data_IF_856488357008
#
_entry.id   IF_856488357008
#
_cell.length_a   1.000
_cell.length_b   1.000
_cell.length_c   1.000
_cell.angle_alpha   90.00
_cell.angle_beta   90.00
_cell.angle_gamma   90.00
#
_symmetry.space_group_name_H-M   'P 1'
#
loop_
_entity.id
_entity.type
_entity.pdbx_description
1 polymer ?
#
# COMPACT_ATOMS: atom_id res chain seq x y z
N UNK A 1 12.74 -9.34 9.51
CA UNK A 1 11.64 -8.87 8.83
C UNK A 1 10.39 -8.91 9.60
N UNK A 2 9.47 -8.49 10.49
CA UNK A 2 8.55 -8.80 11.24
C UNK A 2 7.36 -9.25 9.61
N UNK A 3 6.77 -10.68 9.69
CA UNK A 3 5.46 -11.40 9.21
C UNK A 3 4.55 -11.35 9.94
N UNK A 4 3.54 -10.80 9.28
CA UNK A 4 2.37 -10.63 9.93
C UNK A 4 1.00 -10.87 9.24
N UNK A 5 0.03 -11.60 9.79
CA UNK A 5 -1.49 -11.94 9.40
C UNK A 5 -2.00 -10.90 9.81
N UNK A 6 -3.18 -10.63 8.80
CA UNK A 6 -4.55 -10.27 9.07
C UNK A 6 -5.97 -11.39 9.57
N UNK A 7 -5.97 -11.10 10.84
CA UNK A 7 -7.21 -12.16 11.31
C UNK A 7 -8.26 -11.19 10.87
N UNK A 8 -9.01 -12.65 10.64
CA UNK A 8 -10.04 -12.66 9.98
C UNK A 8 -11.16 -12.32 11.03
N UNK A 9 -12.04 -11.24 10.65
CA UNK A 9 -13.08 -10.42 11.37
C UNK A 9 -14.77 -11.03 11.08
N UNK A 10 -14.66 -11.52 10.23
CA UNK A 10 -15.87 -11.58 9.55
C UNK A 10 -16.23 -12.60 8.19
N UNK A 11 -16.78 -13.11 7.35
CA UNK A 11 -16.55 -13.07 5.66
C UNK A 11 -16.37 -11.58 5.26
N UNK A 12 -14.84 -12.17 4.49
CA UNK A 12 -14.57 -11.33 3.79
C UNK A 12 -13.72 -10.22 3.93
N UNK A 13 -13.77 -10.07 5.79
CA UNK A 13 -13.52 -8.91 6.62
C UNK A 13 -11.99 -9.39 7.63
N UNK A 14 -10.83 -8.49 7.28
CA UNK A 14 -9.72 -9.19 8.05
C UNK A 14 -8.82 -7.59 8.29
N UNK A 15 -8.57 -7.60 9.95
CA UNK A 15 -8.18 -6.32 10.40
C UNK A 15 -6.43 -7.02 11.38
N UNK A 16 -5.77 -6.11 11.28
CA UNK A 16 -4.31 -6.18 12.12
C UNK A 16 -4.59 -4.70 12.89
N UNK A 17 -3.98 -4.78 14.14
CA UNK A 17 -3.65 -3.50 14.95
C UNK A 17 -2.10 -3.03 15.50
N UNK A 18 -1.66 -2.21 15.34
CA UNK A 18 0.04 -2.43 15.97
C UNK A 18 0.88 -2.83 15.54
N UNK A 19 0.99 -2.40 13.87
CA UNK A 19 1.54 -3.43 12.92
C UNK A 19 2.97 -3.16 13.03
N UNK A 20 3.94 -3.77 13.28
CA UNK A 20 5.73 -3.03 13.19
C UNK A 20 5.88 -2.82 11.62
N UNK A 21 6.68 -1.66 11.26
CA UNK A 21 7.54 -1.26 9.80
C UNK A 21 8.67 -1.23 10.38
N UNK A 22 9.23 -2.21 9.20
CA UNK A 22 9.08 -2.84 8.12
C UNK A 22 8.36 -3.83 8.49
N UNK A 23 7.06 -4.53 7.86
CA UNK A 23 6.61 -5.55 7.85
C UNK A 23 6.43 -6.13 6.05
N UNK A 24 5.94 -7.55 6.53
CA UNK A 24 5.15 -8.08 5.35
C UNK A 24 3.52 -8.48 5.58
N UNK A 25 2.97 -8.48 4.77
CA UNK A 25 1.64 -9.38 5.43
C UNK A 25 1.12 -10.00 4.33
N UNK A 26 0.83 -11.29 4.42
CA UNK A 26 -0.27 -12.29 3.47
C UNK A 26 -1.12 -11.72 3.34
N UNK A 27 -1.69 -11.18 2.33
CA UNK A 27 -3.19 -11.30 1.61
C UNK A 27 -3.81 -12.44 1.56
N UNK A 28 -5.17 -12.47 1.97
CA UNK A 28 -6.07 -12.99 0.62
C UNK A 28 -5.85 -13.35 -0.30
N UNK A 29 -6.86 -14.04 -0.86
CA UNK A 29 -7.11 -13.76 -2.82
C UNK A 29 -7.63 -12.20 -2.73
N UNK A 30 -6.97 -11.40 -3.59
CA UNK A 30 -7.91 -10.23 -3.85
C UNK A 30 -8.31 -10.53 -5.54
N UNK A 31 -9.50 -9.79 -4.81
CA UNK A 31 -10.70 -9.34 -6.24
C UNK A 31 -10.61 -7.86 -6.70
N UNK A 32 -11.17 -7.92 -8.01
CA UNK A 32 -11.58 -6.29 -8.26
C UNK A 32 -12.93 -6.07 -7.06
N UNK A 33 -13.15 -5.03 -7.04
CA UNK A 33 -14.02 -4.33 -5.42
C UNK A 33 -13.18 -4.24 -4.24
N UNK A 34 -12.21 -5.49 -3.77
CA UNK A 34 -11.54 -5.34 -2.23
C UNK A 34 -11.02 -3.76 -1.93
N UNK A 35 -11.24 -3.45 -0.69
CA UNK A 35 -11.09 -2.11 -0.35
C UNK A 35 -9.94 -2.32 0.84
N UNK A 36 -8.68 -1.77 0.79
CA UNK A 36 -7.42 -1.75 2.24
C UNK A 36 -7.52 -0.34 2.52
N UNK A 37 -7.51 -0.24 3.58
CA UNK A 37 -7.04 0.69 4.63
C UNK A 37 -6.07 0.69 5.52
N UNK A 38 -5.35 1.79 5.47
CA UNK A 38 -4.41 1.70 6.37
C UNK A 38 -4.38 2.72 6.90
N UNK A 39 -4.72 3.09 8.06
CA UNK A 39 -4.70 4.16 9.31
C UNK A 39 -2.96 4.44 9.84
N UNK A 40 -2.02 5.47 10.22
CA UNK A 40 -1.31 5.53 10.72
C UNK A 40 -1.06 6.61 10.87
N UNK A 41 0.70 7.18 10.64
CA UNK A 41 1.01 8.83 11.09
C UNK A 41 2.77 8.48 10.55
N UNK A 42 2.87 9.50 9.91
CA UNK A 42 4.20 9.86 9.37
C UNK A 42 4.85 9.92 10.90
N UNK A 43 6.57 9.68 10.56
CA UNK A 43 7.31 10.05 11.70
C UNK A 43 7.78 11.35 11.39
N UNK A 44 8.40 11.74 12.78
CA UNK A 44 8.64 13.39 12.70
C UNK A 44 9.76 13.40 11.72
N UNK A 45 9.68 14.28 10.83
CA UNK A 45 11.17 13.98 9.97
C UNK A 45 11.65 13.43 9.01
N UNK A 46 10.04 12.58 8.69
CA UNK A 46 10.19 11.48 7.66
C UNK A 46 10.28 12.05 6.49
N UNK A 47 11.44 10.93 5.94
CA UNK A 47 11.85 11.44 4.41
C UNK A 47 10.70 11.02 3.37
N UNK A 48 10.31 9.83 3.64
CA UNK A 48 9.47 9.06 2.84
C UNK A 48 9.05 7.67 2.98
N UNK A 49 7.60 6.74 2.86
CA UNK A 49 7.36 5.83 2.89
C UNK A 49 7.00 4.80 1.63
N UNK A 50 7.26 3.42 1.72
CA UNK A 50 6.14 2.89 0.59
C UNK A 50 4.92 1.81 0.88
N UNK A 51 3.97 1.85 0.04
CA UNK A 51 2.95 0.73 0.72
C UNK A 51 3.16 -0.16 -0.86
N UNK A 52 3.80 -1.67 -0.94
CA UNK A 52 3.80 -2.14 -2.16
C UNK A 52 2.79 -3.57 -2.01
N UNK A 53 2.49 -3.56 -3.07
CA UNK A 53 1.68 -4.79 -3.60
C UNK A 53 3.08 -5.99 -4.14
N UNK A 54 3.14 -6.66 -3.64
CA UNK A 54 4.15 -7.73 -3.95
C UNK A 54 3.65 -9.28 -4.10
N UNK A 55 4.03 -9.75 -5.00
CA UNK A 55 4.48 -11.26 -5.51
C UNK A 55 4.60 -12.56 -4.41
N UNK A 56 5.55 -11.96 -3.77
CA UNK A 56 5.96 -12.26 -2.41
C UNK A 56 6.38 -12.18 -0.81
N UNK A 57 7.13 -12.28 -0.19
CA UNK A 57 7.03 -11.99 0.98
C UNK A 57 7.81 -10.65 1.16
N UNK A 58 9.16 -10.35 0.05
CA UNK A 58 9.77 -9.58 0.32
C UNK A 58 9.47 -8.27 -1.11
N UNK A 59 10.97 -7.61 -1.12
CA UNK A 59 11.03 -6.56 -2.29
C UNK A 59 11.62 -7.10 -3.46
N UNK A 60 12.06 -8.35 -3.05
CA UNK A 60 13.09 -9.15 -4.16
C UNK A 60 12.15 -9.60 -5.37
N UNK A 61 11.15 -9.97 -4.46
CA UNK A 61 9.66 -10.11 -5.75
C UNK A 61 9.50 -9.25 -6.38
N UNK A 62 8.32 -9.54 -7.52
CA UNK A 62 7.82 -7.95 -8.67
C UNK A 62 7.21 -7.59 -7.51
N UNK A 63 6.85 -6.13 -7.55
CA UNK A 63 6.04 -5.04 -7.10
C UNK A 63 4.98 -5.10 -8.31
N UNK A 64 3.85 -5.27 -7.92
CA UNK A 64 2.61 -5.22 -8.81
C UNK A 64 2.02 -3.67 -8.68
N UNK A 65 2.32 -2.68 -7.38
CA UNK A 65 2.16 -1.53 -7.14
C UNK A 65 3.16 -1.36 -6.38
N UNK A 66 3.61 -0.12 -6.44
CA UNK A 66 4.83 0.28 -5.33
C UNK A 66 4.00 1.63 -5.59
N UNK A 67 3.61 2.23 -4.00
CA UNK A 67 3.38 3.79 -3.74
C UNK A 67 3.86 4.39 -2.90
N UNK A 68 4.87 5.14 -3.03
CA UNK A 68 6.02 6.05 -2.59
C UNK A 68 6.14 7.37 -2.55
N UNK A 69 5.05 7.62 -1.02
CA UNK A 69 5.55 9.60 -0.76
C UNK A 69 6.97 9.52 -0.66
N UNK A 70 7.58 10.25 -0.93
CA UNK A 70 8.67 10.73 -1.04
C UNK A 70 8.59 12.62 -0.29
N UNK A 71 8.54 12.72 0.79
CA UNK A 71 8.27 14.03 1.35
C UNK A 71 9.23 14.76 1.32
N UNK A 72 10.73 14.19 1.26
CA UNK A 72 11.67 15.17 0.94
C UNK A 72 11.87 15.45 -0.29
N UNK A 73 11.49 14.92 -1.39
CA UNK A 73 10.98 15.46 -2.96
C UNK A 73 9.58 16.16 -3.07
N UNK A 74 9.35 16.53 -2.37
CA UNK A 74 7.92 16.76 -2.52
C UNK A 74 6.89 16.50 -3.20
N UNK A 75 7.41 14.53 -3.42
CA UNK A 75 6.10 14.13 -4.57
C UNK A 75 5.95 12.62 -4.19
N UNK A 76 4.93 12.08 -4.88
CA UNK A 76 4.14 10.86 -4.28
C UNK A 76 4.53 9.85 -6.30
N UNK A 77 5.43 8.64 -6.02
CA UNK A 77 5.83 7.98 -7.01
C UNK A 77 5.10 6.88 -6.89
N UNK A 78 4.48 6.56 -8.06
CA UNK A 78 3.62 5.06 -8.45
C UNK A 78 4.35 4.21 -9.42
N UNK A 79 5.06 2.82 -9.79
CA UNK A 79 5.31 2.54 -10.22
C UNK A 79 5.26 0.94 -9.91
N UNK A 80 5.75 -0.41 -11.26
CA UNK A 80 5.85 -1.27 -10.79
C UNK A 80 7.04 -2.32 -10.97
N UNK A 81 7.43 -2.89 -10.17
CA UNK A 81 8.92 -3.94 -10.55
C UNK A 81 8.71 -5.17 -10.95
N UNK A 82 9.24 -5.60 -12.41
CA UNK A 82 8.56 -6.73 -12.71
C UNK A 82 10.40 -7.84 -13.13
N UNK A 83 10.39 -8.68 -12.44
CA UNK A 83 11.56 -8.92 -13.04
C UNK A 83 13.37 -8.49 -12.59
N UNK A 84 12.99 -7.69 -11.18
CA UNK A 84 14.31 -7.34 -11.18
C UNK A 84 14.35 -5.72 -11.24
N UNK A 85 13.11 -5.24 -12.63
CA UNK A 85 13.78 -3.98 -13.12
C UNK A 85 12.06 -2.60 -12.63
N UNK A 86 12.46 -1.72 -12.12
CA UNK A 86 11.72 -0.79 -12.39
C UNK A 86 11.00 -0.50 -14.05
N UNK A 87 9.44 -0.34 -13.95
CA UNK A 87 8.83 0.45 -15.31
C UNK A 87 9.21 1.85 -15.29
N UNK A 88 8.04 2.54 -15.78
CA UNK A 88 8.13 4.28 -15.61
C UNK A 88 7.40 4.77 -14.47
N UNK A 89 7.95 5.65 -13.97
CA UNK A 89 7.87 5.69 -12.97
C UNK A 89 6.23 7.22 -12.93
N UNK A 90 5.38 7.11 -12.57
CA UNK A 90 4.15 7.97 -12.56
C UNK A 90 4.27 8.83 -11.17
N UNK A 91 4.20 10.23 -12.10
CA UNK A 91 4.84 11.17 -10.56
C UNK A 91 3.74 12.15 -10.20
N UNK A 92 3.45 11.92 -9.01
CA UNK A 92 2.36 13.22 -8.65
C UNK A 92 2.97 13.90 -7.70
N UNK A 93 2.83 15.78 -7.97
CA UNK A 93 3.56 16.61 -6.92
C UNK A 93 2.03 17.03 -5.59
N UNK A 94 1.18 16.29 -5.87
CA UNK A 94 0.34 16.58 -4.44
C UNK A 94 0.83 15.58 -3.58
N UNK A 95 1.12 15.87 -2.34
CA UNK A 95 1.54 14.97 -1.82
C UNK A 95 0.89 15.16 -0.43
N UNK A 96 -0.45 14.24 -0.02
CA UNK A 96 -1.55 14.65 0.79
C UNK A 96 -0.58 13.98 2.49
N UNK A 97 0.57 13.82 2.45
CA UNK A 97 1.08 13.77 3.53
C UNK A 97 1.85 14.80 4.26
N UNK A 98 2.22 15.19 5.41
CA UNK A 98 3.04 15.78 6.45
C UNK A 98 3.47 15.21 7.17
N UNK A 99 5.00 15.77 7.74
CA UNK A 99 5.81 15.45 9.18
C UNK A 99 4.88 15.41 10.35
N UNK A 100 4.76 14.02 11.23
CA UNK A 100 4.60 14.08 12.37
C UNK A 100 2.88 13.80 11.83
N UNK A 101 1.84 14.06 11.06
CA UNK A 101 0.61 14.01 11.01
C UNK A 101 0.14 12.64 10.77
N UNK A 102 -1.26 12.37 11.47
CA UNK A 102 -2.30 11.10 10.87
C UNK A 102 -2.13 10.84 9.33
N UNK A 103 -2.83 10.00 8.80
CA UNK A 103 -3.02 9.46 7.89
C UNK A 103 -4.45 8.79 7.45
N UNK A 104 -5.15 8.65 6.84
CA UNK A 104 -5.70 7.13 5.95
C UNK A 104 -5.82 7.10 4.91
N UNK A 105 -5.08 6.25 4.44
CA UNK A 105 -4.99 5.37 2.72
C UNK A 105 -6.08 4.22 2.60
N UNK A 106 -6.82 4.51 1.90
CA UNK A 106 -7.98 4.07 1.18
C UNK A 106 -7.26 3.44 -0.35
N UNK A 107 -7.49 2.13 -0.43
CA UNK A 107 -6.81 1.68 -1.72
C UNK A 107 -8.08 1.01 -1.96
N UNK A 108 -8.49 1.08 -3.43
CA UNK A 108 -9.38 0.24 -3.45
C UNK A 108 -8.95 -0.68 -5.26
N UNK A 109 -9.29 -1.79 -5.02
CA UNK A 109 -8.66 -2.62 -6.19
C UNK A 109 -10.15 -2.14 -7.12
N UNK A 110 -9.11 -2.19 -8.61
CA UNK A 110 -10.56 -2.31 -10.05
C UNK A 110 -10.15 -3.44 -10.80
N UNK A 111 -11.19 -3.56 -11.70
CA UNK A 111 -10.52 -4.46 -12.46
C UNK A 111 -8.51 -3.36 -13.60
N UNK A 112 -9.29 -2.23 -13.68
CA UNK A 112 -7.64 -2.04 -14.25
C UNK A 112 -7.04 -1.00 -13.41
N UNK A 113 -6.62 -1.26 -12.01
CA UNK A 113 -5.77 -0.76 -11.46
C UNK A 113 -6.27 -0.12 -9.70
N UNK A 114 -5.37 0.82 -9.33
CA UNK A 114 -5.53 0.67 -8.12
C UNK A 114 -6.09 2.28 -7.82
N UNK A 115 -7.58 2.14 -7.19
CA UNK A 115 -7.95 3.74 -6.53
C UNK A 115 -7.04 3.96 -5.87
N UNK A 116 -6.71 5.47 -5.06
CA UNK A 116 -5.79 5.93 -4.22
C UNK A 116 -6.47 6.89 -3.18
N UNK A 117 -7.17 6.85 -2.18
CA UNK A 117 -7.58 7.99 -1.87
C UNK A 117 -6.70 7.88 -0.12
N UNK A 118 -6.27 9.55 0.17
CA UNK A 118 -5.33 9.93 1.21
C UNK A 118 -6.48 11.10 1.92
N UNK A 119 -6.93 10.89 3.53
CA UNK A 119 -7.54 11.59 4.49
C UNK A 119 -8.35 12.38 3.56
N UNK A 120 -9.59 12.11 3.12
CA UNK A 120 -11.25 12.35 2.20
C UNK A 120 -10.41 13.58 1.13
N UNK A 121 -8.88 13.64 0.37
CA UNK A 121 -8.86 13.89 -0.71
C UNK A 121 -9.15 13.63 -2.07
N UNK A 122 -8.93 14.09 -3.04
CA UNK A 122 -9.01 13.35 -4.75
C UNK A 122 -8.36 11.84 -4.49
N UNK A 123 -9.29 11.18 -4.76
CA UNK A 123 -8.37 10.00 -5.60
C UNK A 123 -7.89 9.61 -7.04
N UNK A 124 -7.06 9.29 -6.43
CA UNK A 124 -6.36 9.05 -7.76
C UNK A 124 -6.06 7.83 -8.65
N UNK A 125 -5.75 7.00 -9.66
CA UNK A 125 -5.49 5.58 -10.57
C UNK A 125 -4.65 5.54 -10.93
N UNK A 126 -4.18 4.32 -10.46
CA UNK A 126 -2.59 3.61 -10.82
C UNK A 126 -3.53 2.54 -11.86
N UNK A 127 -3.35 1.88 -13.17
CA UNK A 127 -3.26 1.13 -14.06
C UNK A 127 -2.78 0.01 -13.83
N UNK A 128 -3.10 -1.35 -13.39
CA UNK A 128 -3.02 -2.33 -13.28
C UNK A 128 -1.44 -2.98 -14.99
N UNK A 129 -0.10 -2.93 -14.69
CA UNK A 129 0.90 -3.59 -15.38
C UNK A 129 1.36 -4.67 -15.22
N UNK A 130 0.85 -5.25 -13.83
CA UNK A 130 0.79 -6.63 -13.49
C UNK A 130 -0.53 -7.46 -13.23
N UNK A 131 -1.07 -8.32 -13.52
CA UNK A 131 -2.01 -9.62 -12.80
C UNK A 131 -1.97 -9.27 -11.52
N UNK A 132 -3.44 -9.19 -11.23
CA UNK A 132 -3.76 -8.67 -9.00
C UNK A 132 -3.44 -9.98 -9.22
N UNK A 133 -3.91 -11.10 -9.43
CA UNK A 133 -3.96 -12.45 -8.90
C UNK A 133 -2.58 -13.02 -8.91
N UNK A 134 -1.25 -12.16 -8.92
CA UNK A 134 0.27 -12.68 -8.19
C UNK A 134 0.33 -11.94 -7.10
N UNK A 135 -0.79 -10.81 -6.53
CA UNK A 135 -0.36 -10.00 -5.69
C UNK A 135 -0.89 -11.21 -3.83
N UNK A 136 0.47 -11.33 -3.61
CA UNK A 136 0.10 -12.28 -2.31
C UNK A 136 0.45 -11.65 -1.05
N UNK A 137 1.32 -10.21 -0.86
CA UNK A 137 1.60 -9.84 0.60
C UNK A 137 1.81 -8.26 0.14
N UNK A 138 1.76 -7.37 1.07
CA UNK A 138 1.20 -6.24 1.18
C UNK A 138 3.08 -5.65 2.13
N UNK A 139 3.51 -4.95 1.68
CA UNK A 139 4.76 -4.47 2.25
C UNK A 139 4.77 -3.58 2.75
N UNK A 140 4.81 -2.93 4.06
CA UNK A 140 5.07 -1.86 4.54
C UNK A 140 6.44 -0.99 5.05
N UNK A 141 7.26 0.24 4.30
CA UNK A 141 8.42 0.04 4.56
C UNK A 141 8.42 1.22 5.00
N UNK A 142 9.83 2.29 5.54
CA UNK A 142 10.03 3.88 6.00
C UNK A 142 8.77 4.37 6.22
N UNK A 143 9.12 5.78 6.81
CA UNK A 143 9.20 6.81 8.09
C UNK A 143 7.35 6.45 8.40
N UNK A 144 6.60 5.76 8.98
CA UNK A 144 5.96 5.94 9.54
C UNK A 144 5.18 4.67 10.48
N UNK A 145 4.62 5.20 11.22
CA UNK A 145 4.11 4.22 12.05
C UNK A 145 1.86 3.42 11.61
N UNK A 146 1.86 2.25 11.98
CA UNK A 146 0.99 1.75 11.20
C UNK A 146 -0.09 0.91 12.75
N UNK A 147 -0.95 1.69 12.91
CA UNK A 147 -1.82 1.38 13.45
C UNK A 147 -3.23 0.05 13.57
N UNK A 148 -3.55 0.24 12.38
CA UNK A 148 -4.03 -0.76 11.98
C UNK A 148 -4.48 -0.78 10.22
N UNK A 149 -4.69 -1.70 10.34
CA UNK A 149 -5.06 -2.46 8.13
C UNK A 149 -6.14 -3.00 8.37
N UNK A 150 -7.31 -2.70 7.14
CA UNK A 150 -8.49 -3.36 7.46
C UNK A 150 -8.37 -4.12 5.97
N UNK A 151 -8.90 -4.84 5.53
CA UNK A 151 -9.11 -5.52 4.19
C UNK A 151 -10.44 -6.00 4.40
N UNK A 152 -11.29 -5.56 3.31
CA UNK A 152 -12.15 -6.04 2.85
C UNK A 152 -12.48 -6.78 1.08
N UNK A 153 -12.26 -8.17 1.46
CA UNK A 153 -12.64 -8.55 -0.08
C UNK A 153 -13.95 -8.39 -0.50
N UNK A 154 -14.36 -8.11 -1.70
CA UNK A 154 -15.75 -7.88 -2.40
C UNK A 154 -15.99 -9.76 -2.62
N UNK A 155 -17.15 -9.83 -2.55
CA UNK A 155 -17.69 -11.02 -3.10
C UNK A 155 -17.90 -11.13 -4.51
#
# INVERSE_FOLDING_TARGET
MASVSLEKKGEGHYEHHGTPVPCSISLPTLHSGTKILIEGKTLPNAKGFSVNFCAGHNLDHDIAFHYNPRLEMNRVVSNTKHNGGWGAEEISNDVPFGHDKPFKLKIKLTNNGYEVEVSKGPAIHYNHRLPLDKVTHLYLHGDISVSLIKLKAKK
#
